data_IF_791570537836
#
_entry.id   IF_791570537836
#
_cell.length_a   1.000
_cell.length_b   1.000
_cell.length_c   1.000
_cell.angle_alpha   90.00
_cell.angle_beta   90.00
_cell.angle_gamma   90.00
#
_symmetry.space_group_name_H-M   'P 1'
#
loop_
_entity.id
_entity.type
_entity.pdbx_description
1 polymer ?
#
# COMPACT_ATOMS: atom_id res chain seq x y z
N UNK A 1 23.25 -15.11 -39.19
CA UNK A 1 24.44 -14.63 -39.34
C UNK A 1 25.00 -13.05 -39.76
N UNK A 2 26.02 -13.21 -39.54
CA UNK A 2 26.37 -11.42 -38.96
C UNK A 2 26.33 -10.52 -40.30
N UNK A 3 26.20 -9.48 -40.52
CA UNK A 3 27.07 -8.30 -41.12
C UNK A 3 26.55 -6.99 -40.29
N UNK A 4 27.51 -6.46 -39.68
CA UNK A 4 27.67 -5.47 -39.46
C UNK A 4 27.91 -4.68 -40.02
N UNK A 5 27.40 -2.83 -39.98
CA UNK A 5 27.77 -2.17 -40.94
C UNK A 5 27.88 -0.83 -40.48
N UNK A 6 29.46 -0.52 -39.94
CA UNK A 6 29.84 1.08 -39.33
C UNK A 6 29.31 1.46 -40.16
N UNK A 7 29.43 3.10 -39.89
CA UNK A 7 30.03 3.75 -40.81
C UNK A 7 30.57 5.32 -39.92
N UNK A 8 31.30 5.65 -39.89
CA UNK A 8 32.79 6.82 -39.01
C UNK A 8 31.85 8.35 -39.61
N UNK A 9 31.51 8.88 -38.97
CA UNK A 9 32.13 10.26 -38.28
C UNK A 9 32.16 11.39 -39.48
N UNK A 10 31.93 12.27 -38.46
CA UNK A 10 32.53 13.73 -38.88
C UNK A 10 32.86 14.07 -37.41
N UNK A 11 33.76 14.61 -37.34
CA UNK A 11 34.59 16.10 -36.01
C UNK A 11 34.01 17.01 -36.81
N UNK A 12 33.46 17.97 -35.60
CA UNK A 12 33.86 19.17 -35.80
C UNK A 12 34.47 19.62 -34.25
N UNK A 13 35.22 19.90 -34.45
CA UNK A 13 36.13 20.51 -33.18
C UNK A 13 35.65 22.42 -33.17
N UNK A 14 34.97 22.74 -32.08
CA UNK A 14 34.33 23.90 -31.81
C UNK A 14 35.03 24.10 -30.54
N UNK A 15 36.35 24.58 -30.40
CA UNK A 15 36.81 25.25 -28.91
C UNK A 15 35.49 26.66 -28.82
N UNK A 16 35.08 26.73 -27.79
CA UNK A 16 34.46 27.78 -27.52
C UNK A 16 33.79 27.26 -25.99
N UNK A 17 34.52 28.00 -24.77
CA UNK A 17 34.24 27.61 -23.58
C UNK A 17 32.74 27.84 -23.23
N UNK A 18 32.28 26.67 -22.42
CA UNK A 18 30.70 27.07 -21.96
C UNK A 18 30.42 26.16 -20.90
N UNK A 19 30.92 26.45 -19.99
CA UNK A 19 30.36 25.83 -18.48
C UNK A 19 28.71 25.68 -18.47
N UNK A 20 28.81 24.67 -19.06
CA UNK A 20 26.94 23.92 -18.76
C UNK A 20 27.04 23.28 -17.40
N UNK A 21 26.17 23.37 -16.60
CA UNK A 21 26.34 22.40 -15.68
C UNK A 21 25.68 20.58 -15.64
N UNK A 22 26.21 20.34 -15.68
CA UNK A 22 25.46 18.83 -15.83
C UNK A 22 23.91 18.60 -14.85
N UNK A 23 23.04 18.85 -15.82
CA UNK A 23 21.74 18.59 -15.12
C UNK A 23 21.56 17.25 -14.64
N UNK A 24 21.95 17.25 -13.43
CA UNK A 24 21.45 15.98 -12.48
C UNK A 24 20.03 15.54 -13.82
N UNK A 25 19.61 14.31 -12.88
CA UNK A 25 17.63 13.91 -13.38
C UNK A 25 17.23 14.67 -12.03
N UNK A 26 16.60 16.03 -12.54
CA UNK A 26 15.67 16.54 -11.36
C UNK A 26 14.41 16.10 -11.41
N UNK A 27 14.75 14.86 -10.28
CA UNK A 27 13.63 14.08 -9.83
C UNK A 27 12.60 15.23 -9.83
N UNK A 28 10.98 14.96 -10.55
CA UNK A 28 10.43 15.58 -10.41
C UNK A 28 9.67 15.89 -9.17
N UNK A 29 9.98 16.76 -8.28
CA UNK A 29 9.10 16.84 -7.16
C UNK A 29 7.84 16.28 -7.34
N UNK A 30 7.33 15.53 -7.34
CA UNK A 30 6.04 15.21 -7.51
C UNK A 30 5.59 15.65 -6.42
N UNK A 31 4.39 17.10 -6.37
CA UNK A 31 3.72 17.44 -5.48
C UNK A 31 3.55 16.96 -3.87
N UNK A 32 4.15 16.64 -3.34
CA UNK A 32 3.72 15.87 -2.20
C UNK A 32 2.23 15.85 -2.09
N UNK A 33 0.86 15.70 -2.24
CA UNK A 33 -0.08 15.82 -1.30
C UNK A 33 -0.18 16.15 0.04
N UNK A 34 -0.56 17.08 0.41
CA UNK A 34 0.02 17.19 2.03
C UNK A 34 -1.79 16.97 2.36
N UNK A 35 -1.40 15.66 2.90
CA UNK A 35 -2.03 15.12 4.31
C UNK A 35 -3.57 16.23 4.64
N UNK A 36 -4.37 15.45 4.35
CA UNK A 36 -5.86 16.34 4.95
C UNK A 36 -6.20 15.22 6.38
N UNK A 37 -7.50 15.72 6.65
CA UNK A 37 -8.36 14.68 7.45
C UNK A 37 -8.46 13.83 7.75
N UNK A 38 -8.19 13.08 8.83
CA UNK A 38 -8.50 11.53 8.46
C UNK A 38 -9.72 11.08 7.87
N UNK A 39 -10.20 10.66 7.30
CA UNK A 39 -12.02 10.26 7.33
C UNK A 39 -12.06 8.94 6.70
N UNK A 40 -12.90 8.19 8.13
CA UNK A 40 -12.98 6.86 7.91
C UNK A 40 -14.66 6.49 7.39
N UNK A 41 -14.47 5.01 6.60
CA UNK A 41 -15.71 4.56 5.97
C UNK A 41 -15.60 3.09 6.54
N UNK A 42 -16.68 2.97 6.64
CA UNK A 42 -17.32 1.18 7.22
C UNK A 42 -17.13 0.55 5.88
N UNK A 43 -16.44 -0.37 6.14
CA UNK A 43 -16.73 -1.69 5.02
C UNK A 43 -17.00 -3.05 5.65
N UNK A 44 -17.59 -4.39 4.65
CA UNK A 44 -17.32 -5.01 4.82
C UNK A 44 -16.42 -6.25 3.62
N UNK A 45 -15.06 -6.03 3.94
CA UNK A 45 -14.28 -7.10 3.09
C UNK A 45 -13.46 -7.90 4.13
N UNK A 46 -12.80 -8.80 3.03
CA UNK A 46 -12.22 -9.64 3.01
C UNK A 46 -10.43 -9.43 2.47
N UNK A 47 -9.62 -9.63 2.81
CA UNK A 47 -8.21 -9.41 1.96
C UNK A 47 -7.38 -10.91 2.99
N UNK A 48 -5.97 -10.88 2.31
CA UNK A 48 -4.69 -11.80 2.35
C UNK A 48 -3.88 -10.53 3.20
N UNK A 49 -2.73 -10.99 3.95
CA UNK A 49 -1.36 -10.45 4.04
C UNK A 49 -0.85 -10.62 3.01
N UNK A 50 -0.48 -9.77 2.31
CA UNK A 50 0.86 -10.04 1.12
C UNK A 50 2.04 -10.15 1.35
N UNK A 51 2.76 -10.30 0.43
CA UNK A 51 4.25 -10.62 0.56
C UNK A 51 4.82 -9.20 1.42
N UNK A 52 5.04 -8.36 0.72
CA UNK A 52 5.71 -6.75 1.58
C UNK A 52 5.01 -6.41 2.84
N UNK A 53 4.12 -7.51 3.79
CA UNK A 53 3.60 -7.21 5.37
C UNK A 53 4.72 -6.75 6.10
N UNK A 54 5.74 -7.29 5.88
CA UNK A 54 6.97 -6.77 6.75
C UNK A 54 7.50 -5.63 6.93
N UNK A 55 6.92 -4.77 6.08
CA UNK A 55 7.81 -3.28 5.59
C UNK A 55 7.12 -2.78 6.11
N UNK A 56 5.47 -2.94 6.78
CA UNK A 56 4.54 -2.05 7.72
C UNK A 56 4.18 -2.55 9.01
N UNK A 57 3.85 -1.46 9.61
CA UNK A 57 3.47 -1.91 11.44
C UNK A 57 2.01 -1.93 11.53
N UNK A 58 1.85 -2.73 12.39
CA UNK A 58 0.71 -2.92 13.00
C UNK A 58 0.70 -2.30 14.12
N UNK A 59 -0.83 -1.27 14.04
CA UNK A 59 -0.97 -0.15 14.75
C UNK A 59 -2.59 -0.03 15.58
N UNK A 60 -2.67 0.46 16.51
CA UNK A 60 -3.61 0.30 17.30
C UNK A 60 -4.53 1.38 16.87
N UNK A 61 -4.14 2.52 15.79
CA UNK A 61 -4.93 3.16 15.12
C UNK A 61 -3.78 3.70 13.57
N UNK A 62 -4.73 4.44 12.92
CA UNK A 62 -3.72 4.95 11.69
C UNK A 62 -2.72 5.92 11.97
N UNK A 63 -1.33 5.62 11.88
CA UNK A 63 -0.34 6.60 12.45
C UNK A 63 -0.53 8.23 12.25
N UNK A 64 -0.89 8.64 11.20
CA UNK A 64 -1.43 9.92 11.36
C UNK A 64 -3.11 10.18 11.44
N UNK A 65 -3.44 9.70 12.37
CA UNK A 65 -4.91 10.19 13.06
C UNK A 65 -4.86 11.04 14.41
N UNK A 66 -5.51 11.47 14.82
CA UNK A 66 -5.55 12.55 15.95
C UNK A 66 -4.89 11.72 17.43
N UNK A 67 -4.72 10.83 17.32
CA UNK A 67 -4.82 9.75 18.98
C UNK A 67 -3.00 9.95 19.27
N UNK A 68 -3.02 10.15 20.58
CA UNK A 68 -1.79 10.99 20.75
C UNK A 68 -0.15 9.47 20.85
N UNK A 69 -1.50 8.16 21.55
CA UNK A 69 -0.96 7.20 21.63
C UNK A 69 -0.56 5.96 20.53
N UNK A 70 -0.07 6.16 20.04
CA UNK A 70 -0.11 4.50 18.80
C UNK A 70 0.91 3.79 19.20
N UNK A 71 0.21 2.54 19.15
CA UNK A 71 1.33 1.13 19.88
C UNK A 71 1.27 0.75 19.02
N UNK A 72 2.48 0.18 18.25
CA UNK A 72 2.63 -1.17 17.34
C UNK A 72 2.43 -2.45 17.91
N UNK A 73 2.19 -3.14 17.16
CA UNK A 73 1.92 -4.87 17.76
C UNK A 73 3.49 -4.90 16.69
N UNK A 74 4.00 -6.39 16.76
CA UNK A 74 4.00 -7.39 15.76
C UNK A 74 3.79 -7.98 15.23
N UNK A 75 3.60 -8.52 13.93
CA UNK A 75 2.77 -9.23 13.41
C UNK A 75 3.13 -10.64 13.82
N UNK A 76 3.79 -11.26 14.27
CA UNK A 76 4.26 -12.87 15.09
C UNK A 76 3.23 -12.98 16.37
N UNK A 77 2.80 -11.34 17.17
CA UNK A 77 1.95 -11.06 18.43
C UNK A 77 0.42 -11.09 18.08
N UNK A 78 0.40 -10.77 16.65
CA UNK A 78 -0.93 -10.56 16.28
C UNK A 78 -1.05 -11.79 15.16
N UNK A 79 -0.09 -12.77 15.74
CA UNK A 79 -0.82 -14.17 15.34
C UNK A 79 -1.25 -13.93 13.66
N UNK A 80 -0.33 -13.04 12.68
CA UNK A 80 -0.58 -12.74 11.67
C UNK A 80 0.67 -12.83 10.70
N UNK A 81 0.56 -13.79 9.59
CA UNK A 81 1.76 -13.68 8.53
C UNK A 81 1.25 -13.89 6.77
N UNK A 82 2.18 -13.79 5.87
CA UNK A 82 1.73 -14.01 4.45
C UNK A 82 0.37 -14.87 4.66
N UNK A 83 -0.27 -14.47 3.52
CA UNK A 83 -1.49 -15.53 3.52
C UNK A 83 -2.35 -15.43 4.36
N UNK A 84 -2.35 -14.92 5.34
CA UNK A 84 -3.07 -15.23 6.20
C UNK A 84 -4.44 -14.08 6.37
N UNK A 85 -5.79 -14.79 6.16
CA UNK A 85 -6.84 -14.24 5.78
C UNK A 85 -7.63 -13.36 6.81
N UNK A 86 -8.03 -12.52 6.86
CA UNK A 86 -7.99 -10.91 7.19
C UNK A 86 -9.56 -10.08 7.38
N UNK A 87 -10.18 -9.70 8.24
CA UNK A 87 -11.99 -9.18 8.03
C UNK A 87 -11.35 -7.46 7.66
N UNK A 88 -11.90 -6.92 6.84
CA UNK A 88 -11.32 -5.25 6.87
C UNK A 88 -12.64 -5.00 7.12
N UNK A 89 -13.58 -3.83 8.74
CA UNK A 89 -14.37 -3.53 8.88
C UNK A 89 -14.22 -2.00 8.40
N UNK A 90 -13.41 -1.35 8.17
CA UNK A 90 -13.14 -0.01 8.09
C UNK A 90 -11.60 0.14 7.18
N UNK A 91 -11.89 1.22 6.39
CA UNK A 91 -10.72 2.15 5.87
C UNK A 91 -10.41 3.54 6.72
N UNK A 92 -9.44 4.54 6.67
CA UNK A 92 -9.47 5.43 6.01
C UNK A 92 -8.17 6.03 5.17
N UNK A 93 -8.97 7.04 4.60
CA UNK A 93 -8.03 7.91 3.67
C UNK A 93 -7.80 9.84 4.02
N UNK A 94 -6.73 9.65 3.28
CA UNK A 94 -5.88 10.68 4.24
C UNK A 94 -5.82 11.41 2.87
N UNK A 95 -5.71 11.43 1.58
CA UNK A 95 -5.05 11.79 0.05
C UNK A 95 -3.70 11.41 0.04
N UNK A 96 -3.31 10.52 0.85
CA UNK A 96 -1.85 9.72 0.72
C UNK A 96 -2.20 8.84 -0.66
N UNK A 97 -1.25 8.73 -0.92
CA UNK A 97 -0.78 7.07 -1.93
C UNK A 97 -2.10 6.35 -2.14
N UNK A 98 -1.77 5.30 -0.57
CA UNK A 98 -2.32 4.65 0.24
C UNK A 98 -3.42 4.60 0.87
N UNK A 99 -4.47 3.78 1.17
CA UNK A 99 -5.35 4.49 2.40
C UNK A 99 -4.97 3.02 3.62
N UNK A 100 -5.62 3.56 4.57
CA UNK A 100 -5.38 2.63 6.21
C UNK A 100 -6.57 2.05 5.84
N UNK A 101 -6.32 0.38 6.19
CA UNK A 101 -7.25 -0.10 7.15
C UNK A 101 -7.54 -1.17 8.06
N UNK A 102 -8.49 -1.38 8.64
CA UNK A 102 -8.50 -2.20 9.67
C UNK A 102 -9.03 -3.44 9.87
N UNK A 103 -7.89 -4.07 10.06
CA UNK A 103 -7.65 -5.74 9.82
C UNK A 103 -8.11 -6.05 11.37
N UNK A 104 -8.68 -7.18 11.36
CA UNK A 104 -8.77 -8.50 12.25
C UNK A 104 -8.76 -9.60 11.87
N UNK A 105 -8.08 -10.70 12.74
CA UNK A 105 -7.92 -12.30 11.80
C UNK A 105 -9.34 -13.00 11.59
N UNK A 106 -9.44 -13.50 10.88
CA UNK A 106 -10.41 -14.01 10.00
C UNK A 106 -10.97 -15.50 10.77
N UNK A 107 -12.34 -15.26 11.60
CA UNK A 107 -12.44 -16.44 12.32
C UNK A 107 -14.04 -17.00 11.63
N UNK A 108 -14.23 -18.32 11.13
CA UNK A 108 -15.30 -18.82 10.61
C UNK A 108 -15.83 -19.53 11.14
N UNK A 109 -15.53 -19.49 12.93
CA UNK A 109 -16.23 -19.83 14.16
C UNK A 109 -17.65 -19.07 14.12
N UNK A 110 -18.68 -19.46 14.48
CA UNK A 110 -19.80 -18.63 15.19
C UNK A 110 -19.54 -18.40 16.61
N UNK A 111 -18.48 -18.63 17.27
CA UNK A 111 -18.08 -18.92 18.41
C UNK A 111 -16.99 -17.58 18.93
N UNK A 112 -16.97 -16.66 18.09
CA UNK A 112 -16.19 -15.13 18.06
C UNK A 112 -17.18 -14.05 18.75
N UNK A 113 -18.20 -15.01 18.82
CA UNK A 113 -19.49 -13.55 19.91
C UNK A 113 -18.99 -13.31 21.61
N UNK A 114 -17.93 -14.20 21.85
CA UNK A 114 -17.54 -13.68 23.68
C UNK A 114 -16.28 -13.38 23.58
N UNK A 115 -15.33 -13.68 22.42
CA UNK A 115 -14.03 -12.77 22.62
C UNK A 115 -13.96 -11.69 22.26
N UNK A 116 -13.13 -10.68 22.36
CA UNK A 116 -12.77 -9.52 22.53
C UNK A 116 -11.72 -9.31 21.49
N UNK A 117 -12.52 -9.17 19.79
CA UNK A 117 -11.41 -9.28 18.66
C UNK A 117 -10.13 -7.88 18.57
N UNK A 118 -9.33 -8.39 18.64
CA UNK A 118 -8.37 -7.63 18.33
C UNK A 118 -8.44 -6.95 17.02
N UNK A 119 -7.98 -5.85 17.14
CA UNK A 119 -7.96 -4.95 15.65
C UNK A 119 -6.86 -4.05 15.48
N UNK A 120 -6.45 -4.29 14.32
CA UNK A 120 -4.95 -3.29 13.72
C UNK A 120 -5.32 -2.27 12.97
N UNK A 121 -4.66 -1.56 12.57
CA UNK A 121 -4.75 -0.60 11.91
C UNK A 121 -3.27 -0.82 11.04
N UNK A 122 -3.16 -0.73 9.23
CA UNK A 122 -2.54 -1.17 8.27
C UNK A 122 -2.12 -0.97 7.19
N UNK A 123 -1.24 -0.19 6.22
CA UNK A 123 -1.49 0.38 4.90
C UNK A 123 -2.02 -0.90 4.29
N UNK A 124 -2.64 -0.55 3.28
CA UNK A 124 -3.70 -1.69 2.16
C UNK A 124 -2.26 -2.20 1.60
N UNK A 125 -0.79 -1.30 1.09
CA UNK A 125 0.13 -1.94 1.02
C UNK A 125 0.77 -3.31 1.10
N UNK A 126 0.36 -3.57 2.63
CA UNK A 126 0.71 -4.71 3.13
C UNK A 126 -1.08 -6.16 3.14
N UNK A 127 -1.82 -5.70 2.08
CA UNK A 127 -3.03 -6.54 2.11
C UNK A 127 -3.01 -6.53 0.64
N UNK A 128 -3.36 -8.27 0.30
CA UNK A 128 -3.56 -8.62 -1.30
C UNK A 128 -4.81 -8.65 -0.74
N UNK A 129 -5.85 -7.73 -1.61
CA UNK A 129 -7.30 -7.49 -1.43
C UNK A 129 -7.39 -8.53 -2.64
N UNK A 130 -8.21 -9.88 -2.65
CA UNK A 130 -8.58 -10.64 -3.53
C UNK A 130 -10.05 -10.08 -4.14
N UNK A 131 -9.34 -9.54 -6.01
CA UNK A 131 -10.84 -9.07 -6.61
C UNK A 131 -11.97 -9.50 -5.88
N UNK A 132 -12.76 -9.34 -5.86
CA UNK A 132 -14.36 -9.65 -5.29
C UNK A 132 -14.84 -10.14 -6.75
N UNK A 133 -14.54 -11.61 -7.28
CA UNK A 133 -15.04 -11.99 -8.29
C UNK A 133 -16.43 -11.60 -8.03
N UNK A 134 -16.86 -10.66 -8.42
CA UNK A 134 -18.73 -10.71 -8.65
C UNK A 134 -19.21 -11.34 -9.45
N UNK A 135 -19.50 -12.25 -9.37
CA UNK A 135 -20.50 -13.02 -9.41
C UNK A 135 -22.15 -12.55 -9.65
N UNK A 136 -21.99 -12.09 -10.69
CA UNK A 136 -23.80 -11.11 -10.71
C UNK A 136 -24.45 -12.11 -11.00
N UNK A 137 -25.40 -12.67 -9.73
CA UNK A 137 -26.10 -13.27 -10.02
C UNK A 137 -27.24 -12.76 -10.79
N UNK A 138 -27.47 -12.76 -11.91
CA UNK A 138 -28.94 -12.44 -12.44
C UNK A 138 -29.64 -13.47 -12.28
N UNK A 139 -30.10 -13.15 -11.62
CA UNK A 139 -31.48 -13.79 -11.20
C UNK A 139 -32.53 -12.92 -12.31
N UNK A 140 -32.90 -13.99 -13.40
CA UNK A 140 -33.79 -13.27 -14.23
C UNK A 140 -35.05 -14.54 -13.69
N UNK A 141 -35.85 -13.30 -13.06
CA UNK A 141 -37.56 -13.70 -12.91
C UNK A 141 -38.30 -13.28 -14.05
#
# INVERSE_FOLDING_TARGET
>A
MIKKTFMLAVAALSFGGFVAASQTPTASAASKPMVGKMTYHKINATAKIGSNYKNFKLTNHAQNSNFKHIKTTSWKKAGLKKGSVVKIDLYGIQGTQFNWYRISKYTSKKTAKKAKVQKYWVYGQALDFTKSSSKIVSLAY
#
